data_IF_286646395004
#
_entry.id   IF_286646395004
#
_cell.length_a   1.000
_cell.length_b   1.000
_cell.length_c   1.000
_cell.angle_alpha   90.00
_cell.angle_beta   90.00
_cell.angle_gamma   90.00
#
_symmetry.space_group_name_H-M   'P 1'
#
loop_
_entity.id
_entity.type
_entity.pdbx_description
1 polymer ?
#
# COMPACT_ATOMS: atom_id res chain seq x y z
N UNK A 1 -27.08 0.06 6.04
CA UNK A 1 -27.07 -1.52 5.57
C UNK A 1 -25.83 -1.43 4.64
N UNK A 2 -25.22 -2.62 5.34
CA UNK A 2 -23.65 -2.75 5.27
C UNK A 2 -23.90 -4.12 4.19
N UNK A 3 -24.19 -3.78 2.49
CA UNK A 3 -24.14 -4.64 1.72
C UNK A 3 -22.45 -5.62 2.01
N UNK A 4 -22.36 -6.73 1.92
CA UNK A 4 -21.40 -7.45 2.06
C UNK A 4 -21.14 -7.67 0.41
N UNK A 5 -20.09 -6.48 0.15
CA UNK A 5 -19.15 -7.06 -1.61
C UNK A 5 -19.20 -9.11 -1.63
N UNK A 6 -20.19 -9.04 -2.62
CA UNK A 6 -20.47 -10.62 -3.14
C UNK A 6 -18.69 -11.09 -3.65
N UNK A 7 -17.98 -11.82 -3.40
CA UNK A 7 -16.16 -12.33 -3.57
C UNK A 7 -16.82 -12.52 -5.47
N UNK A 8 -16.70 -11.45 -6.11
CA UNK A 8 -16.00 -11.80 -7.56
C UNK A 8 -14.78 -12.17 -7.23
N UNK A 9 -15.03 -13.18 -7.27
CA UNK A 9 -13.19 -13.88 -7.87
C UNK A 9 -13.05 -13.35 -9.10
N UNK A 10 -12.13 -12.31 -9.24
CA UNK A 10 -11.23 -11.88 -10.07
C UNK A 10 -10.75 -13.05 -10.80
N UNK A 11 -10.51 -13.48 -12.04
CA UNK A 11 -10.26 -14.66 -12.48
C UNK A 11 -8.75 -14.16 -12.49
N UNK A 12 -8.45 -15.61 -12.09
CA UNK A 12 -6.75 -15.41 -11.43
C UNK A 12 -6.11 -15.37 -12.78
N UNK A 13 -5.85 -14.03 -12.97
CA UNK A 13 -4.44 -13.86 -14.37
C UNK A 13 -3.31 -14.13 -13.98
N UNK A 14 -3.00 -15.14 -14.01
CA UNK A 14 -1.22 -15.23 -13.81
C UNK A 14 -0.74 -14.81 -12.61
N UNK A 15 -0.43 -15.11 -11.56
CA UNK A 15 0.22 -15.04 -10.14
C UNK A 15 1.36 -15.18 -10.64
N UNK A 16 2.26 -13.89 -10.96
CA UNK A 16 3.57 -14.01 -11.14
C UNK A 16 4.48 -13.54 -10.01
N UNK A 17 5.64 -14.00 -9.54
CA UNK A 17 5.78 -13.82 -8.26
C UNK A 17 6.30 -12.29 -8.32
N UNK A 18 6.08 -11.57 -6.75
CA UNK A 18 6.54 -10.20 -6.34
C UNK A 18 7.18 -9.14 -7.35
N UNK A 19 6.47 -9.09 -8.59
CA UNK A 19 6.36 -7.57 -9.44
C UNK A 19 6.20 -6.10 -8.49
N UNK A 20 6.64 -5.94 -7.42
CA UNK A 20 6.47 -4.82 -6.72
C UNK A 20 7.30 -4.96 -5.85
N UNK A 21 7.95 -3.43 -5.52
CA UNK A 21 8.72 -3.21 -4.42
C UNK A 21 8.06 -1.86 -3.46
N UNK A 22 7.68 -2.30 -2.43
CA UNK A 22 7.45 -1.28 -1.53
C UNK A 22 8.41 -0.70 -0.32
N UNK A 23 8.84 0.24 -1.26
CA UNK A 23 10.15 1.43 -0.41
C UNK A 23 9.01 2.42 0.62
N UNK A 24 9.26 2.09 2.11
CA UNK A 24 8.64 3.39 3.20
C UNK A 24 10.15 3.79 3.13
N UNK A 25 9.91 5.49 3.12
CA UNK A 25 11.01 6.41 3.74
C UNK A 25 9.64 7.40 4.25
N UNK A 26 10.94 8.21 5.33
CA UNK A 26 10.36 9.60 5.81
C UNK A 26 9.70 10.34 4.69
N UNK A 27 8.90 10.67 5.37
CA UNK A 27 7.78 11.61 4.41
C UNK A 27 6.65 11.03 3.19
N UNK A 28 7.60 10.00 2.15
CA UNK A 28 7.05 9.25 0.76
C UNK A 28 7.22 7.99 1.27
N UNK A 29 6.49 7.69 0.15
CA UNK A 29 6.06 6.33 -0.06
C UNK A 29 6.60 5.36 -1.47
N UNK A 30 7.30 4.68 -2.03
CA UNK A 30 7.33 4.34 -2.98
C UNK A 30 6.75 3.03 -3.29
N UNK A 31 5.97 2.47 -4.62
CA UNK A 31 5.36 1.39 -4.96
C UNK A 31 6.17 1.47 -6.52
N UNK A 32 7.34 0.98 -6.53
CA UNK A 32 7.83 0.18 -7.56
C UNK A 32 7.12 -0.79 -8.09
N UNK A 33 6.47 -0.64 -9.16
CA UNK A 33 5.76 -1.92 -10.44
C UNK A 33 7.27 -2.20 -11.12
N UNK A 34 7.44 -3.73 -10.99
CA UNK A 34 8.63 -4.24 -11.73
C UNK A 34 8.26 -4.98 -12.68
N UNK A 35 9.29 -5.14 -14.05
CA UNK A 35 8.85 -5.84 -15.17
C UNK A 35 8.78 -7.70 -14.63
N UNK A 36 8.28 -7.74 -15.56
CA UNK A 36 7.81 -9.63 -15.06
C UNK A 36 9.37 -10.05 -15.28
N UNK A 37 10.09 -9.82 -15.11
CA UNK A 37 12.05 -10.19 -14.72
C UNK A 37 12.16 -9.61 -12.97
N UNK A 38 11.30 -8.88 -12.71
CA UNK A 38 11.44 -8.25 -11.06
C UNK A 38 13.45 -7.44 -11.26
N UNK A 39 13.49 -7.05 -12.47
CA UNK A 39 14.91 -6.73 -13.00
C UNK A 39 14.96 -4.93 -12.77
N UNK A 40 13.76 -4.30 -13.27
CA UNK A 40 13.84 -3.00 -13.58
C UNK A 40 12.24 -2.29 -13.15
N UNK A 41 12.28 -0.96 -12.85
CA UNK A 41 11.32 -0.45 -12.49
C UNK A 41 10.09 -0.34 -13.54
N UNK A 42 9.16 -0.33 -13.81
CA UNK A 42 8.41 0.27 -15.26
C UNK A 42 8.06 1.03 -15.06
N UNK A 43 7.06 1.23 -13.61
CA UNK A 43 6.52 2.34 -13.48
C UNK A 43 6.43 2.48 -11.63
N UNK A 44 6.44 3.58 -11.68
CA UNK A 44 6.46 3.86 -9.99
C UNK A 44 5.18 4.77 -9.45
N UNK A 45 4.53 4.28 -8.31
CA UNK A 45 3.75 5.27 -7.77
C UNK A 45 4.13 6.00 -6.41
N UNK A 46 4.01 7.35 -5.93
CA UNK A 46 4.48 8.35 -5.19
C UNK A 46 3.32 8.73 -3.90
N UNK A 47 3.14 7.67 -2.86
CA UNK A 47 2.63 8.33 -2.07
C UNK A 47 3.00 9.25 -1.13
N UNK A 48 2.94 10.31 -0.44
CA UNK A 48 3.24 11.61 0.74
C UNK A 48 2.82 10.99 1.95
N UNK A 49 3.63 10.72 2.70
CA UNK A 49 2.86 9.93 3.98
C UNK A 49 1.97 10.82 4.56
N UNK A 50 2.41 12.19 4.72
CA UNK A 50 0.99 13.20 5.47
C UNK A 50 -0.10 12.72 4.58
N UNK A 51 -0.66 12.22 3.48
CA UNK A 51 -1.82 11.88 2.89
C UNK A 51 -2.42 10.54 3.02
N UNK A 52 -1.17 9.45 3.78
CA UNK A 52 -2.16 8.40 4.44
C UNK A 52 -2.96 8.60 5.60
N UNK A 53 -3.84 8.13 5.23
CA UNK A 53 -5.11 8.47 6.67
C UNK A 53 -4.99 6.89 7.42
N UNK A 54 -4.81 5.79 6.96
CA UNK A 54 -4.82 4.43 7.97
C UNK A 54 -3.39 3.42 7.36
N UNK A 55 -2.96 2.41 7.79
CA UNK A 55 -2.73 0.95 7.41
C UNK A 55 -2.88 0.23 8.53
N UNK A 56 -2.46 -1.26 7.55
CA UNK A 56 -2.85 -2.52 7.98
C UNK A 56 -2.04 -3.41 7.55
N UNK A 57 -2.00 -4.58 8.57
CA UNK A 57 -1.48 -6.08 8.17
C UNK A 57 -1.99 -6.92 9.01
N UNK A 58 -3.12 -6.97 9.68
CA UNK A 58 -3.53 -7.93 10.70
C UNK A 58 -5.02 -8.27 9.85
N UNK A 59 -5.07 -9.02 8.86
CA UNK A 59 -6.16 -9.70 7.64
C UNK A 59 -6.58 -10.89 8.31
N UNK A 60 -7.06 -11.36 8.86
CA UNK A 60 -7.74 -13.01 9.49
C UNK A 60 -7.57 -13.98 8.17
N UNK A 61 -7.98 -13.20 7.23
CA UNK A 61 -8.37 -13.93 5.86
C UNK A 61 -7.24 -14.06 4.71
N UNK A 62 -6.17 -12.77 4.57
CA UNK A 62 -5.55 -12.97 4.18
C UNK A 62 -4.26 -12.12 4.83
N UNK A 63 -3.02 -12.92 5.70
CA UNK A 63 -2.68 -12.90 6.82
C UNK A 63 -1.29 -12.04 6.15
N UNK A 64 -0.91 -12.32 4.87
CA UNK A 64 -0.07 -11.44 4.31
C UNK A 64 0.11 -10.70 3.63
N UNK A 65 -1.07 -9.68 3.57
CA UNK A 65 -1.69 -8.36 2.67
C UNK A 65 -1.29 -7.13 3.89
N UNK A 66 -0.18 -6.49 3.26
CA UNK A 66 -0.13 -4.64 4.04
C UNK A 66 -0.99 -4.40 2.88
N UNK A 67 -2.28 -3.25 3.56
CA UNK A 67 -2.81 -2.12 3.05
C UNK A 67 -2.74 -0.96 3.63
N UNK A 68 -3.31 0.06 2.36
CA UNK A 68 -3.09 1.57 3.44
C UNK A 68 -4.27 2.70 2.64
N UNK A 69 -4.51 3.20 3.27
CA UNK A 69 -5.64 3.95 2.93
C UNK A 69 -4.89 5.86 2.21
N UNK A 70 -5.19 6.03 0.92
CA UNK A 70 -4.80 7.03 0.56
C UNK A 70 -5.46 8.34 0.48
N UNK A 71 -4.94 9.63 0.90
CA UNK A 71 -6.54 10.52 0.48
C UNK A 71 -5.92 11.02 -1.17
N UNK A 72 -6.28 10.90 -1.77
CA UNK A 72 -6.29 11.24 -3.59
C UNK A 72 -6.82 12.38 -3.17
N UNK A 73 -5.84 13.45 -4.30
CA UNK A 73 -6.60 15.48 -4.19
C UNK A 73 -6.56 15.06 -6.19
N UNK A 74 -8.16 15.17 -6.34
CA UNK A 74 -7.87 15.12 -7.79
C UNK A 74 -7.99 16.93 -8.00
N UNK A 75 -7.59 16.51 -9.58
CA UNK A 75 -7.25 17.96 -10.52
C UNK A 75 -8.63 19.15 -10.19
N UNK A 76 -9.89 18.83 -9.77
CA UNK A 76 -10.34 19.83 -9.28
C UNK A 76 -10.75 20.13 -7.79
N UNK A 77 -9.91 20.07 -7.27
CA UNK A 77 -9.44 19.89 -5.70
C UNK A 77 -10.60 19.08 -4.94
N UNK A 78 -11.47 18.13 -5.55
CA UNK A 78 -12.05 17.41 -5.01
C UNK A 78 -11.23 16.17 -4.04
N UNK A 79 -11.35 15.46 -2.98
CA UNK A 79 -10.93 14.24 -2.33
C UNK A 79 -11.28 13.01 -2.98
N UNK A 80 -10.53 11.90 -2.41
CA UNK A 80 -10.68 10.64 -2.93
C UNK A 80 -10.10 9.46 -1.92
N UNK A 81 -11.19 8.79 -1.40
CA UNK A 81 -9.91 7.83 -0.53
C UNK A 81 -9.76 6.73 -1.48
N UNK A 82 -8.31 6.64 -2.00
CA UNK A 82 -8.28 5.38 -2.67
C UNK A 82 -7.31 3.95 -0.93
N UNK A 83 -7.85 2.93 -1.97
CA UNK A 83 -7.41 1.70 -0.75
C UNK A 83 -6.44 1.02 -1.55
N UNK A 84 -5.07 0.35 -1.10
CA UNK A 84 -3.99 0.33 -1.94
C UNK A 84 -3.64 -1.14 -1.14
N UNK A 85 -3.11 -2.18 -1.46
CA UNK A 85 -2.83 -3.33 -0.86
C UNK A 85 -1.62 -4.02 -1.69
N UNK A 86 -0.35 -4.59 -0.95
CA UNK A 86 0.31 -5.41 -1.57
C UNK A 86 0.32 -6.73 -0.77
N UNK A 87 0.57 -7.67 -1.46
CA UNK A 87 0.38 -9.56 -1.13
C UNK A 87 2.20 -9.45 -0.52
N UNK A 88 2.32 -9.41 0.66
CA UNK A 88 3.89 -9.74 0.84
C UNK A 88 4.10 -11.21 0.68
N UNK A 89 5.51 -11.89 1.46
CA UNK A 89 5.55 -13.37 1.26
C UNK A 89 5.11 -14.05 2.63
N UNK A 90 4.84 -13.21 3.83
CA UNK A 90 4.56 -13.71 4.63
C UNK A 90 4.02 -12.89 5.42
N UNK A 91 2.77 -13.37 6.57
CA UNK A 91 2.47 -12.24 7.61
C UNK A 91 3.56 -11.51 8.57
N UNK A 92 4.86 -11.96 8.74
CA UNK A 92 5.86 -11.24 9.71
C UNK A 92 6.37 -9.79 8.72
N UNK A 93 6.31 -10.07 6.95
CA UNK A 93 7.13 -8.97 5.75
C UNK A 93 5.64 -7.98 6.21
N UNK A 94 4.31 -8.23 6.52
CA UNK A 94 3.43 -7.26 6.03
C UNK A 94 3.41 -6.80 7.40
N UNK A 95 3.73 -7.03 8.76
CA UNK A 95 3.64 -6.58 10.13
C UNK A 95 5.09 -5.67 9.99
N UNK A 96 6.49 -5.92 9.24
CA UNK A 96 7.32 -5.31 9.34
C UNK A 96 6.93 -4.06 8.51
N UNK A 97 6.23 -3.99 7.01
CA UNK A 97 5.90 -2.89 6.23
C UNK A 97 4.76 -2.09 7.32
N UNK A 98 3.47 -2.67 7.66
CA UNK A 98 3.01 -1.72 8.89
C UNK A 98 3.67 -1.25 9.89
N UNK A 99 4.64 -1.50 10.23
CA UNK A 99 5.36 -1.05 11.63
C UNK A 99 6.41 0.26 11.19
N UNK A 100 6.87 -0.08 9.82
CA UNK A 100 7.99 0.71 8.80
C UNK A 100 6.95 2.16 8.65
N UNK A 101 5.67 2.04 8.32
CA UNK A 101 4.93 3.06 7.76
C UNK A 101 4.45 3.23 9.13
N UNK A 102 4.41 3.22 10.35
CA UNK A 102 4.19 3.87 11.37
C UNK A 102 5.37 4.83 11.83
N UNK A 103 6.61 4.17 11.81
CA UNK A 103 7.37 4.96 12.31
C UNK A 103 7.84 6.14 11.25
N UNK A 104 7.50 5.91 9.58
CA UNK A 104 8.02 6.93 8.79
C UNK A 104 6.47 8.46 9.06
N UNK A 105 5.16 7.83 9.35
CA UNK A 105 4.23 8.69 10.35
C UNK A 105 4.90 9.33 11.15
N UNK A 106 5.43 8.40 12.53
CA UNK A 106 6.03 9.90 13.42
C UNK A 106 6.50 10.70 13.91
N UNK A 107 8.08 10.27 12.30
CA UNK A 107 8.95 11.26 11.94
C UNK A 107 8.39 12.47 11.17
N UNK A 108 7.42 12.05 10.29
CA UNK A 108 6.74 13.16 9.08
C UNK A 108 6.21 14.29 10.26
N UNK A 109 5.09 13.35 11.10
CA UNK A 109 4.10 14.51 11.98
C UNK A 109 5.07 15.38 13.12
N UNK A 110 6.41 14.47 13.89
CA UNK A 110 6.96 15.51 14.47
C UNK A 110 7.81 16.24 13.76
N UNK A 111 8.31 16.28 12.26
CA UNK A 111 9.19 17.44 11.84
C UNK A 111 8.05 18.54 11.31
N UNK A 112 6.94 18.30 11.26
CA UNK A 112 5.44 19.38 11.12
C UNK A 112 5.26 20.00 12.21
N UNK A 113 5.73 20.29 13.32
CA UNK A 113 5.28 20.94 14.43
C UNK A 113 6.58 21.96 14.61
#
# INVERSE_FOLDING_TARGET
>A
VIELWKKHTLAREDVFPANALLEIRPFQVWLHHLDHKGEATVHMDTFQVARIAYCTADHNVSPNIFAWVYREINDDLSYQMDCHAVECESKLEAKKLAHAMMEAFKKTFHSMK
#
